data_IF_200870176747
#
_entry.id   IF_200870176747
#
_cell.length_a   1.000
_cell.length_b   1.000
_cell.length_c   1.000
_cell.angle_alpha   90.00
_cell.angle_beta   90.00
_cell.angle_gamma   90.00
#
_symmetry.space_group_name_H-M   'P 1'
#
loop_
_entity.id
_entity.type
_entity.pdbx_description
1 polymer ?
#
# COMPACT_ATOMS: atom_id res chain seq x y z
N UNK A 1 16.33 -8.13 16.76
CA UNK A 1 17.30 -9.24 16.38
C UNK A 1 17.24 -10.02 17.10
N UNK A 2 17.63 -10.43 18.69
CA UNK A 2 17.80 -11.49 19.33
C UNK A 2 17.37 -12.54 19.66
N UNK A 3 15.67 -11.88 18.88
CA UNK A 3 14.75 -13.72 19.53
C UNK A 3 14.50 -14.98 18.30
N UNK A 4 15.67 -14.42 17.27
CA UNK A 4 15.76 -15.04 16.20
C UNK A 4 16.64 -15.71 16.11
N UNK A 5 18.19 -14.80 16.54
CA UNK A 5 19.46 -15.26 16.41
C UNK A 5 19.87 -16.46 16.09
N UNK A 6 19.10 -17.36 17.21
CA UNK A 6 19.80 -19.15 16.91
C UNK A 6 19.37 -19.48 15.59
N UNK A 7 18.40 -19.09 14.79
CA UNK A 7 17.79 -19.33 13.34
C UNK A 7 18.49 -19.11 12.31
N UNK A 8 19.06 -17.90 13.11
CA UNK A 8 19.79 -17.32 11.79
C UNK A 8 20.90 -17.94 10.97
N UNK A 9 20.54 -18.31 9.33
CA UNK A 9 21.89 -18.81 8.76
C UNK A 9 23.27 -17.87 9.09
N UNK A 10 24.46 -18.37 9.07
CA UNK A 10 25.48 -17.21 8.89
C UNK A 10 25.08 -16.59 7.67
N UNK A 11 25.46 -15.50 8.25
CA UNK A 11 25.64 -14.56 6.80
C UNK A 11 26.94 -13.92 6.78
N UNK A 12 28.16 -14.34 5.29
CA UNK A 12 29.28 -14.03 5.14
C UNK A 12 28.95 -12.67 4.83
N UNK A 13 30.94 -12.46 4.17
CA UNK A 13 31.02 -11.36 3.20
C UNK A 13 30.39 -11.34 2.12
N UNK A 14 30.53 -12.53 1.78
CA UNK A 14 30.50 -13.10 0.20
C UNK A 14 28.73 -12.96 0.06
N UNK A 15 28.02 -13.24 0.66
CA UNK A 15 26.32 -13.17 0.86
C UNK A 15 26.20 -11.58 0.58
N UNK A 16 26.75 -10.58 1.68
CA UNK A 16 26.46 -9.48 1.68
C UNK A 16 26.97 -8.76 0.29
N UNK A 17 28.15 -9.32 -0.12
CA UNK A 17 28.61 -8.49 -1.41
C UNK A 17 27.69 -9.41 -2.50
N UNK A 18 27.09 -10.12 -2.52
CA UNK A 18 25.74 -10.93 -3.24
C UNK A 18 24.55 -10.23 -3.29
N UNK A 19 24.41 -9.74 -2.32
CA UNK A 19 22.93 -8.89 -1.84
C UNK A 19 22.79 -7.36 -2.52
N UNK A 20 24.36 -6.89 -2.03
CA UNK A 20 24.20 -5.80 -2.16
C UNK A 20 24.47 -4.95 -3.56
N UNK A 21 23.98 -5.88 -4.50
CA UNK A 21 24.23 -5.29 -6.54
C UNK A 21 23.57 -3.95 -5.88
N UNK A 22 23.98 -2.92 -7.16
CA UNK A 22 23.57 -1.57 -7.63
C UNK A 22 22.28 -1.99 -8.57
N UNK A 23 20.88 -0.81 -8.23
CA UNK A 23 19.65 -1.04 -8.45
C UNK A 23 19.54 0.34 -9.02
N UNK A 24 18.60 0.48 -10.31
CA UNK A 24 18.40 1.75 -11.13
C UNK A 24 17.35 2.26 -10.60
N UNK A 25 16.34 1.36 -9.52
CA UNK A 25 15.55 1.96 -8.73
C UNK A 25 14.67 1.11 -7.57
N UNK A 26 14.19 1.78 -6.60
CA UNK A 26 13.87 0.56 -5.58
C UNK A 26 12.14 0.92 -5.26
N UNK A 27 11.60 -0.11 -5.73
CA UNK A 27 10.08 -0.84 -5.67
C UNK A 27 9.78 -0.76 -4.06
N UNK A 28 8.62 0.15 -3.84
CA UNK A 28 8.07 -0.15 -2.52
C UNK A 28 6.36 -0.54 -2.83
N UNK A 29 6.29 -1.49 -1.40
CA UNK A 29 4.67 -2.37 -1.41
C UNK A 29 4.72 -1.31 0.03
N UNK A 30 3.23 -0.71 0.39
CA UNK A 30 3.48 0.43 1.25
C UNK A 30 1.92 0.42 1.58
N UNK A 31 1.15 -0.08 2.52
CA UNK A 31 -0.24 -0.09 2.60
C UNK A 31 -0.35 0.31 4.01
N UNK A 32 0.17 1.15 5.00
CA UNK A 32 0.03 1.75 6.53
C UNK A 32 1.77 2.01 6.65
N UNK A 33 0.88 2.48 7.68
CA UNK A 33 2.56 3.40 8.72
C UNK A 33 1.95 3.49 10.13
N UNK A 34 3.08 3.20 11.10
CA UNK A 34 2.85 2.64 12.86
C UNK A 34 3.07 4.41 13.09
N UNK A 35 2.51 4.37 13.90
CA UNK A 35 2.95 6.16 14.61
C UNK A 35 3.81 5.55 16.10
N UNK A 36 4.66 6.09 16.02
CA UNK A 36 5.70 5.43 17.18
C UNK A 36 6.60 7.21 17.92
N UNK A 37 6.03 6.20 19.12
CA UNK A 37 7.00 7.57 20.11
C UNK A 37 8.13 7.44 20.56
N UNK A 38 8.46 8.10 21.83
CA UNK A 38 9.58 8.11 22.49
C UNK A 38 8.77 7.28 23.78
N UNK A 39 9.01 6.41 24.36
CA UNK A 39 8.45 6.21 25.68
C UNK A 39 8.92 6.98 26.64
N UNK A 40 8.85 6.96 28.13
CA UNK A 40 9.00 7.34 29.22
C UNK A 40 10.13 6.80 29.47
N UNK A 41 10.48 5.53 29.04
CA UNK A 41 11.65 4.57 29.66
C UNK A 41 12.85 5.14 28.57
N UNK A 42 12.64 5.69 27.68
CA UNK A 42 13.97 6.12 26.74
C UNK A 42 13.21 5.08 25.30
N UNK A 43 12.16 3.96 25.24
CA UNK A 43 12.63 3.48 24.38
C UNK A 43 11.42 3.63 23.44
N UNK A 44 11.46 3.32 21.86
CA UNK A 44 10.06 3.65 21.23
C UNK A 44 9.06 2.57 21.40
N UNK A 45 7.47 3.29 21.57
CA UNK A 45 6.27 3.09 22.00
C UNK A 45 5.31 3.08 20.59
N UNK A 46 4.80 2.21 20.20
CA UNK A 46 3.55 2.62 19.37
C UNK A 46 2.22 3.33 20.23
N UNK A 47 2.10 4.28 19.52
CA UNK A 47 0.93 5.24 20.08
C UNK A 47 -0.28 4.10 19.22
N UNK A 48 -1.01 4.20 20.76
CA UNK A 48 -2.40 3.32 20.80
C UNK A 48 -3.03 4.21 20.06
N UNK A 49 -3.91 3.69 19.08
CA UNK A 49 -5.32 4.07 17.91
C UNK A 49 -6.42 4.03 19.08
N UNK A 50 -6.97 5.56 18.82
CA UNK A 50 -8.20 5.56 19.50
C UNK A 50 -9.30 4.34 19.33
N UNK A 51 -10.51 4.43 19.97
CA UNK A 51 -11.24 3.57 19.69
C UNK A 51 -11.89 4.25 18.19
N UNK A 52 -12.26 3.26 17.11
CA UNK A 52 -13.26 3.58 16.17
C UNK A 52 -11.66 3.86 14.68
N UNK A 53 -10.80 3.67 15.11
CA UNK A 53 -10.05 4.53 13.90
C UNK A 53 -9.97 3.72 12.84
N UNK A 54 -10.18 4.50 11.58
CA UNK A 54 -10.94 3.97 10.19
C UNK A 54 -9.45 2.14 9.75
N UNK A 55 -10.16 1.77 9.40
CA UNK A 55 -9.31 0.85 9.37
C UNK A 55 -9.93 -0.07 7.86
N UNK A 56 -8.74 -0.85 6.87
CA UNK A 56 -9.31 -2.02 5.86
C UNK A 56 -10.40 -3.35 6.57
N UNK A 57 -11.14 -3.43 5.14
CA UNK A 57 -11.39 -4.91 5.94
C UNK A 57 -10.31 -5.85 6.05
N UNK A 58 -9.24 -6.20 5.92
CA UNK A 58 -7.84 -6.48 6.48
C UNK A 58 -7.50 -6.12 7.96
N UNK A 59 -8.33 -5.15 8.84
CA UNK A 59 -7.99 -4.30 9.65
C UNK A 59 -6.96 -3.77 10.26
N UNK A 60 -6.45 -3.46 8.67
CA UNK A 60 -4.98 -2.87 8.56
C UNK A 60 -5.77 -1.19 8.77
N UNK A 61 -4.51 -0.27 9.56
CA UNK A 61 -5.26 1.19 9.57
C UNK A 61 -4.75 2.41 8.80
N UNK A 62 -5.83 2.99 8.23
CA UNK A 62 -6.03 3.72 6.82
C UNK A 62 -5.09 4.49 7.48
N UNK A 63 -3.89 4.95 7.06
CA UNK A 63 -2.49 6.57 7.45
C UNK A 63 -2.05 6.67 6.03
N UNK A 64 -3.08 7.83 5.04
CA UNK A 64 -2.36 8.25 4.16
C UNK A 64 -0.55 8.91 4.06
N UNK A 65 -0.62 9.27 5.30
CA UNK A 65 0.58 10.13 5.59
C UNK A 65 1.85 8.57 5.09
N UNK A 66 1.32 7.59 5.26
CA UNK A 66 2.35 6.36 5.00
C UNK A 66 3.18 6.57 3.52
N UNK A 67 2.10 7.35 2.27
CA UNK A 67 3.02 7.72 0.99
C UNK A 67 3.23 9.15 1.33
N UNK A 68 3.30 9.69 2.06
CA UNK A 68 4.38 11.02 2.24
C UNK A 68 6.03 10.62 2.76
N UNK A 69 5.67 9.83 3.52
CA UNK A 69 6.73 9.12 4.74
C UNK A 69 7.73 8.53 4.17
N UNK A 70 6.99 7.56 3.67
CA UNK A 70 8.00 6.18 3.76
C UNK A 70 8.57 6.24 2.33
N UNK A 71 8.32 6.61 1.42
CA UNK A 71 8.95 7.25 -0.13
C UNK A 71 10.21 8.04 0.39
N UNK A 72 10.07 8.93 1.09
CA UNK A 72 10.90 9.91 1.54
C UNK A 72 12.09 9.33 2.29
N UNK A 73 11.83 8.54 3.68
CA UNK A 73 12.81 7.53 4.44
C UNK A 73 13.81 7.03 3.49
N UNK A 74 13.49 6.23 2.87
CA UNK A 74 14.20 5.46 1.81
C UNK A 74 14.93 6.18 0.92
N UNK A 75 14.19 7.29 0.38
CA UNK A 75 14.84 8.18 -0.82
C UNK A 75 15.96 9.00 -0.06
N UNK A 76 16.74 9.73 1.09
CA UNK A 76 17.31 9.64 1.93
C UNK A 76 18.41 9.24 2.07
N UNK A 77 18.47 7.94 2.53
CA UNK A 77 19.05 6.93 2.18
C UNK A 77 19.88 6.69 1.17
N UNK A 78 19.13 6.07 -0.04
CA UNK A 78 19.59 5.48 -0.67
C UNK A 78 19.82 6.40 -2.38
N UNK A 79 19.26 7.46 -2.49
CA UNK A 79 19.36 8.34 -3.30
C UNK A 79 19.10 7.74 -4.71
N UNK A 80 18.06 6.51 -4.75
CA UNK A 80 17.89 6.05 -5.73
C UNK A 80 16.27 6.79 -6.47
N UNK A 81 15.75 6.48 -7.61
CA UNK A 81 14.07 6.97 -8.06
C UNK A 81 12.92 5.71 -7.30
N UNK A 82 12.43 6.42 -6.63
CA UNK A 82 11.19 5.21 -6.33
C UNK A 82 10.00 4.96 -7.34
N UNK A 83 9.51 3.71 -6.99
CA UNK A 83 8.13 3.24 -7.59
C UNK A 83 7.38 3.14 -6.62
N UNK A 84 6.29 3.38 -6.68
CA UNK A 84 5.37 2.40 -5.40
C UNK A 84 4.68 1.61 -6.30
N UNK A 85 5.33 0.05 -6.14
CA UNK A 85 4.96 -0.78 -6.98
C UNK A 85 3.86 -1.15 -6.23
N UNK A 86 3.28 -1.34 -5.20
CA UNK A 86 1.60 -1.78 -4.17
C UNK A 86 1.69 -0.94 -3.59
N UNK A 87 0.29 -0.31 -3.92
CA UNK A 87 -0.55 0.21 -2.47
C UNK A 87 -2.00 -0.06 -2.53
N UNK A 88 -3.27 -0.33 -1.63
CA UNK A 88 -4.32 -0.08 -2.00
C UNK A 88 -4.94 -0.40 -0.60
N UNK A 89 -6.30 -1.06 -0.97
CA UNK A 89 -6.93 -1.34 0.56
C UNK A 89 -8.22 -2.48 -0.18
N UNK A 90 -7.87 -3.86 1.12
CA UNK A 90 -9.24 -4.66 0.78
C UNK A 90 -10.58 -3.64 1.31
N UNK A 91 -11.38 -4.27 0.63
CA UNK A 91 -12.88 -3.50 0.91
C UNK A 91 -13.74 -5.03 1.03
N UNK A 92 -14.73 -5.10 1.44
CA UNK A 92 -16.04 -5.85 1.22
C UNK A 92 -17.02 -5.71 0.48
N UNK A 93 -16.31 -5.28 -0.79
CA UNK A 93 -17.71 -4.90 -1.91
C UNK A 93 -18.58 -5.88 -2.26
N UNK A 94 -19.52 -5.52 -2.80
CA UNK A 94 -20.60 -6.60 -3.35
C UNK A 94 -21.33 -5.67 -4.08
N UNK A 95 -22.26 -6.91 -5.81
CA UNK A 95 -22.72 -6.66 -6.49
C UNK A 95 -23.99 -5.76 -6.07
N UNK A 96 -24.61 -4.17 -7.03
CA UNK A 96 -25.53 -3.66 -6.42
C UNK A 96 -26.79 -4.50 -6.94
N UNK A 97 -27.65 -3.72 -6.43
CA UNK A 97 -28.89 -4.29 -8.03
C UNK A 97 -29.42 -3.84 -9.11
N UNK A 98 -28.24 -2.66 -9.15
CA UNK A 98 -28.39 -1.93 -10.83
C UNK A 98 -27.10 -2.66 -11.18
N UNK A 99 -26.45 -4.17 -10.69
CA UNK A 99 -25.56 -4.56 -11.37
C UNK A 99 -23.92 -3.99 -11.12
N UNK A 100 -23.46 -2.84 -10.38
CA UNK A 100 -22.36 -2.28 -10.32
C UNK A 100 -21.89 -2.64 -8.94
N UNK A 101 -20.83 -2.28 -8.96
CA UNK A 101 -19.78 -2.45 -7.24
C UNK A 101 -19.71 -0.90 -6.98
N UNK A 102 -20.03 -0.35 -6.00
CA UNK A 102 -19.89 0.84 -5.38
C UNK A 102 -19.06 0.53 -4.29
N UNK A 103 -18.02 1.44 -4.46
CA UNK A 103 -16.54 1.27 -3.24
C UNK A 103 -16.12 2.57 -2.84
N UNK A 104 -16.65 3.39 -2.55
CA UNK A 104 -16.39 5.04 -2.16
C UNK A 104 -15.18 4.68 -1.33
N UNK A 105 -15.42 3.88 -0.09
CA UNK A 105 -14.19 3.84 0.74
C UNK A 105 -12.89 3.65 -0.01
N UNK A 106 -13.02 2.81 -1.07
CA UNK A 106 -11.42 2.80 -1.86
C UNK A 106 -11.39 3.95 -2.59
N UNK A 107 -12.15 4.78 -2.82
CA UNK A 107 -11.72 5.90 -3.83
C UNK A 107 -11.34 6.98 -2.43
N UNK A 108 -12.37 6.99 -1.89
CA UNK A 108 -11.78 7.93 -0.55
C UNK A 108 -9.86 7.60 0.34
N UNK A 109 -10.13 6.16 0.23
CA UNK A 109 -8.06 5.98 0.55
C UNK A 109 -7.32 5.95 -0.58
N UNK A 110 -7.55 5.95 -1.36
CA UNK A 110 -6.97 6.23 -2.94
C UNK A 110 -6.37 7.64 -3.26
N UNK A 111 -7.83 8.80 -2.83
CA UNK A 111 -7.36 10.34 -3.29
C UNK A 111 -6.59 10.57 -2.04
N UNK A 112 -6.77 10.16 -0.87
CA UNK A 112 -6.00 10.67 0.49
C UNK A 112 -4.32 10.19 0.32
N UNK A 113 -4.36 8.84 -0.01
CA UNK A 113 -2.96 8.23 -0.24
C UNK A 113 -2.08 9.06 -1.57
N UNK A 114 -2.93 8.90 -2.60
CA UNK A 114 -2.14 9.66 -3.46
C UNK A 114 -1.74 11.17 -3.64
N UNK A 115 -2.81 12.07 -2.45
CA UNK A 115 -2.34 13.12 -2.18
C UNK A 115 -1.29 13.58 -1.27
N UNK A 116 -0.74 11.80 -0.39
CA UNK A 116 0.11 12.28 0.20
C UNK A 116 2.01 12.19 -1.21
N UNK A 117 1.49 10.93 -1.76
CA UNK A 117 2.17 10.77 -2.86
C UNK A 117 3.32 12.26 -3.61
N UNK A 118 1.38 12.59 -4.46
CA UNK A 118 1.91 13.81 -4.91
C UNK A 118 2.69 15.05 -4.09
N UNK A 119 2.45 15.01 -3.08
CA UNK A 119 3.11 16.04 -1.91
C UNK A 119 4.92 15.77 -1.84
N UNK A 120 4.87 14.40 -1.82
CA UNK A 120 6.26 13.80 -1.61
C UNK A 120 6.76 14.02 -3.07
N UNK A 121 6.51 13.70 -4.16
CA UNK A 121 6.91 14.07 -5.70
C UNK A 121 7.34 15.61 -5.63
N UNK A 122 6.83 16.45 -5.01
CA UNK A 122 7.51 17.55 -5.23
C UNK A 122 8.85 17.66 -4.20
N UNK A 123 9.39 16.70 -3.77
CA UNK A 123 10.81 16.67 -2.93
C UNK A 123 11.67 15.56 -3.36
N UNK A 124 11.15 14.45 -4.05
CA UNK A 124 12.07 13.36 -4.25
C UNK A 124 11.56 12.79 -5.66
N UNK A 125 12.78 11.79 -5.88
CA UNK A 125 12.36 11.09 -7.42
C UNK A 125 11.01 10.34 -7.50
N UNK A 126 10.13 10.37 -7.33
CA UNK A 126 8.73 9.62 -7.44
C UNK A 126 8.43 9.32 -9.33
N UNK A 127 8.41 7.83 -9.67
CA UNK A 127 8.76 7.59 -11.20
C UNK A 127 7.91 6.86 -11.47
N UNK A 128 6.58 6.70 -10.56
CA UNK A 128 4.78 5.70 -10.29
C UNK A 128 4.49 5.28 -9.41
N UNK A 129 3.33 4.91 -9.70
CA UNK A 129 2.03 4.23 -8.70
C UNK A 129 1.47 3.41 -9.45
N UNK A 130 1.44 1.76 -8.60
CA UNK A 130 0.74 0.79 -8.96
C UNK A 130 -0.24 0.75 -7.96
N UNK A 131 -1.40 0.48 -8.82
CA UNK A 131 -2.57 0.36 -7.71
C UNK A 131 -2.31 -1.25 -7.25
N UNK A 132 -2.45 -2.05 -5.93
CA UNK A 132 -3.02 -3.04 -5.41
C UNK A 132 -4.43 -3.00 -5.16
N UNK A 133 -5.29 -4.05 -6.15
CA UNK A 133 -4.51 -4.79 -7.43
C UNK A 133 -5.67 -4.87 -8.42
N UNK A 134 -5.08 -4.86 -9.92
CA UNK A 134 -6.16 -4.49 -10.80
C UNK A 134 -7.76 -5.41 -10.91
N UNK A 135 -7.32 -6.17 -10.33
CA UNK A 135 -8.55 -7.68 -9.91
C UNK A 135 -8.94 -7.98 -8.68
N UNK A 136 -9.70 -8.45 -7.93
CA UNK A 136 -9.93 -9.42 -7.08
C UNK A 136 -9.22 -10.33 -7.20
N UNK A 137 -8.44 -10.99 -6.30
CA UNK A 137 -7.55 -12.58 -6.38
C UNK A 137 -7.51 -13.10 -5.15
N UNK A 138 -6.81 -14.00 -4.95
CA UNK A 138 -6.49 -15.07 -3.58
C UNK A 138 -5.64 -14.34 -2.89
N UNK A 139 -6.08 -13.80 -1.72
CA UNK A 139 -5.28 -12.95 -0.96
C UNK A 139 -4.46 -13.72 0.11
N UNK A 140 -3.36 -14.47 -0.34
CA UNK A 140 -2.72 -15.40 0.51
C UNK A 140 -3.42 -16.03 2.11
N UNK A 141 -3.26 -15.85 2.95
CA UNK A 141 -3.90 -16.79 3.95
C UNK A 141 -5.09 -16.25 4.51
N UNK A 142 -5.99 -15.08 3.56
CA UNK A 142 -7.36 -14.80 3.65
C UNK A 142 -8.15 -15.18 2.81
N UNK A 143 -7.13 -16.23 1.84
CA UNK A 143 -7.97 -16.40 0.55
C UNK A 143 -8.85 -15.63 -0.24
N UNK A 144 -10.43 -15.83 -0.25
CA UNK A 144 -10.77 -14.83 -1.79
C UNK A 144 -11.91 -13.57 -0.62
N UNK A 145 -11.46 -14.11 0.71
CA UNK A 145 -12.66 -13.38 1.68
C UNK A 145 -11.95 -11.68 1.08
N UNK A 146 -10.88 -11.62 0.98
CA UNK A 146 -10.61 -9.68 1.05
C UNK A 146 -10.16 -9.61 -0.69
N UNK A 147 -10.90 -8.43 -0.92
CA UNK A 147 -11.07 -8.04 -2.10
C UNK A 147 -10.47 -6.31 -2.27
N UNK A 148 -9.05 -6.58 -3.07
CA UNK A 148 -8.34 -5.23 -3.20
C UNK A 148 -8.45 -4.62 -4.53
N UNK A 149 -9.45 -5.67 -5.68
CA UNK A 149 -9.41 -5.09 -6.69
C UNK A 149 -9.76 -3.78 -7.45
N UNK A 150 -9.81 -3.50 -8.14
CA UNK A 150 -10.28 -2.03 -8.96
C UNK A 150 -11.38 -2.97 -9.25
N UNK A 151 -10.88 -3.92 -10.02
CA UNK A 151 -12.06 -4.82 -10.97
C UNK A 151 -12.70 -5.91 -9.79
N UNK A 152 -14.00 -5.95 -9.24
CA UNK A 152 -14.93 -7.16 -9.67
C UNK A 152 -14.93 -8.37 -9.67
N UNK A 153 -14.30 -9.10 -9.31
CA UNK A 153 -14.19 -10.72 -9.60
C UNK A 153 -15.72 -11.66 -9.12
N UNK A 154 -16.48 -12.41 -10.25
CA UNK A 154 -17.59 -13.13 -9.74
C UNK A 154 -16.75 -14.49 -9.77
N UNK A 155 -16.00 -15.16 -8.72
CA UNK A 155 -15.16 -16.32 -8.77
C UNK A 155 -15.90 -17.33 -9.25
N UNK A 156 -17.51 -17.37 -9.34
CA UNK A 156 -18.73 -18.69 -9.95
C UNK A 156 -18.50 -18.61 -11.30
N UNK A 157 -18.85 -17.36 -11.41
CA UNK A 157 -19.23 -17.10 -13.03
C UNK A 157 -17.85 -16.37 -14.20
N UNK A 158 -17.04 -16.60 -13.64
CA UNK A 158 -15.65 -15.72 -13.77
C UNK A 158 -15.88 -13.64 -14.65
N UNK A 159 -17.08 -13.83 -14.21
CA UNK A 159 -17.59 -12.33 -14.46
C UNK A 159 -16.39 -11.39 -14.31
N UNK A 160 -16.04 -10.25 -14.69
CA UNK A 160 -15.36 -9.11 -14.29
C UNK A 160 -16.26 -7.95 -14.41
N UNK A 161 -16.81 -7.09 -13.13
CA UNK A 161 -17.16 -5.72 -12.86
C UNK A 161 -16.32 -4.31 -12.69
N UNK A 162 -16.42 -3.77 -13.55
CA UNK A 162 -15.42 -2.57 -13.13
C UNK A 162 -15.83 -1.83 -11.39
N UNK A 163 -15.01 -1.40 -11.07
CA UNK A 163 -15.78 -0.85 -9.49
C UNK A 163 -15.93 0.72 -9.84
N UNK A 164 -16.38 1.45 -9.00
CA UNK A 164 -16.50 2.90 -8.97
C UNK A 164 -15.12 3.56 -9.29
N UNK A 165 -14.39 2.80 -8.47
CA UNK A 165 -12.58 3.35 -8.09
C UNK A 165 -11.80 2.89 -9.23
N UNK A 166 -12.65 2.36 -10.22
CA UNK A 166 -11.64 1.90 -11.71
C UNK A 166 -12.07 2.77 -12.59
N UNK A 167 -13.69 3.22 -12.17
CA UNK A 167 -13.96 4.79 -13.33
C UNK A 167 -13.46 5.70 -12.67
N UNK A 168 -13.33 6.27 -11.49
CA UNK A 168 -12.29 7.42 -10.75
C UNK A 168 -10.87 7.17 -11.05
N UNK A 169 -10.28 6.03 -10.94
CA UNK A 169 -8.82 6.04 -11.22
C UNK A 169 -8.46 5.91 -12.56
N UNK A 170 -9.17 5.56 -13.73
CA UNK A 170 -9.36 6.10 -15.30
C UNK A 170 -9.11 7.47 -15.62
N UNK A 171 -10.08 8.04 -14.72
CA UNK A 171 -10.66 9.96 -14.92
C UNK A 171 -9.19 10.45 -14.58
N UNK A 172 -8.66 10.11 -13.06
CA UNK A 172 -7.32 10.77 -12.19
C UNK A 172 -5.92 10.09 -13.80
N UNK A 173 -5.98 9.15 -13.98
CA UNK A 173 -5.21 8.85 -15.13
C UNK A 173 -4.98 9.80 -15.88
N UNK A 174 -6.39 9.93 -16.82
CA UNK A 174 -6.72 11.39 -17.46
C UNK A 174 -6.68 12.91 -17.58
N UNK A 175 -6.75 12.88 -16.08
CA UNK A 175 -6.12 14.25 -15.32
C UNK A 175 -4.35 14.38 -15.16
N UNK A 176 -3.54 13.28 -15.21
CA UNK A 176 -2.59 13.38 -14.87
C UNK A 176 -2.49 13.57 -13.17
N UNK A 177 -3.15 12.69 -12.46
CA UNK A 177 -3.17 13.32 -10.59
C UNK A 177 -3.58 14.59 -10.44
N UNK A 178 -4.84 15.54 -11.32
CA UNK A 178 -5.10 16.46 -11.21
C UNK A 178 -6.81 16.00 -10.01
N UNK A 179 -6.48 16.31 -8.77
CA UNK A 179 -7.66 16.01 -7.83
C UNK A 179 -8.67 16.98 -8.55
#
# INVERSE_FOLDING_TARGET
MKKYEKYLPVITDEDMKLISQPIDFYGQNIYNGRCIRMGTDGRPEEVRRPAGFPKTATNWPVTPEALYWGPKFLYERYRKPIYITENGMACHDTVSQDGKVHDPNRIDFLARYLKNLKRAAEEIDIRGYFQWSLMDNFEWDKGYAERFGIIYVDFETQERIWKDSAYWYRDLIRRNGDF
#
